data_IF_093026395973
#
_entry.id   IF_093026395973
#
_cell.length_a   1.000
_cell.length_b   1.000
_cell.length_c   1.000
_cell.angle_alpha   90.00
_cell.angle_beta   90.00
_cell.angle_gamma   90.00
#
_symmetry.space_group_name_H-M   'P 1'
#
loop_
_entity.id
_entity.type
_entity.pdbx_description
1 polymer ?
#
# COMPACT_ATOMS: atom_id res chain seq x y z
N UNK A 1 -37.43 13.38 7.87
CA UNK A 1 -37.24 12.17 8.31
C UNK A 1 -35.80 11.86 7.03
N UNK A 2 -35.88 12.33 5.70
CA UNK A 2 -34.59 11.80 5.05
C UNK A 2 -33.42 12.34 4.49
N UNK A 3 -33.53 13.99 4.91
CA UNK A 3 -32.38 14.94 4.70
C UNK A 3 -30.91 14.28 5.66
N UNK A 4 -31.44 14.39 6.54
CA UNK A 4 -30.05 14.29 7.91
C UNK A 4 -29.75 12.39 7.70
N UNK A 5 -30.41 11.93 7.77
CA UNK A 5 -30.07 10.54 7.23
C UNK A 5 -29.08 9.98 6.41
N UNK A 6 -29.25 10.53 5.29
CA UNK A 6 -28.37 10.87 4.08
C UNK A 6 -26.93 11.45 3.92
N UNK A 7 -27.30 12.84 5.05
CA UNK A 7 -26.37 13.36 5.57
C UNK A 7 -25.17 12.59 6.24
N UNK A 8 -25.57 12.15 7.48
CA UNK A 8 -25.01 10.94 7.88
C UNK A 8 -24.61 9.90 7.36
N UNK A 9 -24.95 9.06 6.22
CA UNK A 9 -24.22 8.42 5.56
C UNK A 9 -23.23 8.77 4.78
N UNK A 10 -23.41 9.75 4.07
CA UNK A 10 -22.19 9.99 3.32
C UNK A 10 -21.16 10.80 4.22
N UNK A 11 -21.14 10.95 5.82
CA UNK A 11 -20.30 11.33 6.46
C UNK A 11 -19.53 10.00 7.02
N UNK A 12 -20.25 9.19 7.29
CA UNK A 12 -20.02 7.47 7.42
C UNK A 12 -18.86 7.17 6.64
N UNK A 13 -18.79 7.47 5.47
CA UNK A 13 -18.17 6.63 4.00
C UNK A 13 -16.81 7.53 4.46
N UNK A 14 -16.76 8.22 4.44
CA UNK A 14 -15.63 9.65 4.26
C UNK A 14 -14.55 8.72 5.61
N UNK A 15 -14.88 8.31 6.72
CA UNK A 15 -14.27 8.02 7.27
C UNK A 15 -13.03 6.54 7.29
N UNK A 16 -13.99 5.57 6.21
CA UNK A 16 -13.12 4.48 6.03
C UNK A 16 -12.52 4.63 4.94
N UNK A 17 -12.15 5.31 4.30
CA UNK A 17 -11.30 6.20 3.15
C UNK A 17 -9.98 6.23 4.23
N UNK A 18 -9.51 6.75 5.21
CA UNK A 18 -8.62 7.53 5.77
C UNK A 18 -7.40 6.79 6.37
N UNK A 19 -7.67 5.71 6.43
CA UNK A 19 -6.79 4.30 6.20
C UNK A 19 -5.91 3.71 5.46
N UNK A 20 -6.28 3.87 3.94
CA UNK A 20 -5.56 3.48 2.90
C UNK A 20 -4.23 3.91 2.16
N UNK A 21 -4.07 5.20 3.19
CA UNK A 21 -2.49 5.92 2.23
C UNK A 21 -1.11 5.59 3.01
N UNK A 22 -1.59 5.39 4.62
CA UNK A 22 -0.26 5.43 5.46
C UNK A 22 0.66 4.14 4.80
N UNK A 23 -0.56 2.74 5.06
CA UNK A 23 -0.26 1.20 4.41
C UNK A 23 1.05 1.45 3.70
N UNK A 24 0.51 2.01 2.48
CA UNK A 24 1.44 1.74 1.33
C UNK A 24 3.10 2.19 1.51
N UNK A 25 3.10 3.38 1.66
CA UNK A 25 4.11 4.07 2.22
C UNK A 25 5.34 3.65 2.98
N UNK A 26 4.77 3.12 4.15
CA UNK A 26 5.37 2.16 5.28
C UNK A 26 5.71 0.99 4.80
N UNK A 27 4.96 0.17 4.45
CA UNK A 27 5.35 -0.79 3.58
C UNK A 27 6.59 -0.62 2.40
N UNK A 28 6.35 0.48 1.83
CA UNK A 28 7.45 0.80 0.61
C UNK A 28 8.66 1.38 1.22
N UNK A 29 9.01 1.69 2.57
CA UNK A 29 10.20 2.43 2.85
C UNK A 29 10.58 1.14 4.10
N UNK A 30 10.00 0.50 4.36
CA UNK A 30 10.35 -1.09 4.66
C UNK A 30 10.77 -2.23 4.04
N UNK A 31 10.52 -1.97 2.86
CA UNK A 31 11.07 -3.29 1.47
C UNK A 31 12.16 -2.54 1.37
N UNK A 32 12.43 -0.75 0.86
CA UNK A 32 13.60 -0.32 0.90
C UNK A 32 14.63 -0.33 1.53
N UNK A 33 14.48 -0.81 2.87
CA UNK A 33 15.43 -0.69 4.21
C UNK A 33 15.61 -2.33 4.59
N UNK A 34 15.09 -3.48 4.45
CA UNK A 34 15.07 -4.65 4.43
C UNK A 34 16.25 -4.68 2.93
N UNK A 35 15.89 -4.69 1.68
CA UNK A 35 16.73 -4.30 0.43
C UNK A 35 18.17 -4.10 0.81
N UNK A 36 18.19 -2.45 1.40
CA UNK A 36 19.66 -2.40 2.03
C UNK A 36 20.73 -3.38 2.76
N UNK A 37 19.48 -3.98 3.57
CA UNK A 37 19.94 -5.18 4.72
C UNK A 37 20.18 -6.40 3.71
N UNK A 38 20.12 -6.47 2.75
CA UNK A 38 20.35 -7.43 1.63
C UNK A 38 19.51 -8.65 2.48
N UNK A 39 18.03 -8.33 3.10
CA UNK A 39 17.31 -9.22 2.95
C UNK A 39 16.47 -9.38 2.08
N UNK A 40 16.58 -9.45 1.03
CA UNK A 40 16.07 -9.46 -0.20
C UNK A 40 14.58 -10.03 -0.38
N UNK A 41 14.16 -11.35 0.21
CA UNK A 41 13.45 -12.41 0.20
C UNK A 41 12.21 -11.43 1.21
N UNK A 42 12.51 -10.66 2.22
CA UNK A 42 11.68 -9.99 3.45
C UNK A 42 11.10 -8.70 2.20
N UNK A 43 12.18 -7.93 1.80
CA UNK A 43 11.81 -6.78 0.76
C UNK A 43 10.86 -7.63 -0.40
N UNK A 44 11.22 -8.29 -0.67
CA UNK A 44 10.04 -8.88 -1.69
C UNK A 44 8.00 -9.24 -1.42
N UNK A 45 8.41 -9.77 -0.27
CA UNK A 45 7.31 -9.99 0.37
C UNK A 45 6.53 -8.74 0.28
N UNK A 46 7.38 -7.45 1.14
CA UNK A 46 6.84 -6.28 1.13
C UNK A 46 6.51 -5.21 0.14
N UNK A 47 6.96 -5.69 -0.90
CA UNK A 47 6.21 -4.92 -2.82
C UNK A 47 5.34 -5.50 -2.54
N UNK A 48 5.48 -7.49 -2.62
CA UNK A 48 4.03 -8.11 -2.87
C UNK A 48 2.81 -7.75 -2.24
N UNK A 49 3.29 -6.92 -1.07
CA UNK A 49 1.85 -6.82 -0.18
C UNK A 49 1.41 -5.34 -0.82
N UNK A 50 2.13 -4.51 -1.01
CA UNK A 50 1.70 -3.12 -1.82
C UNK A 50 1.15 -3.28 -2.62
N UNK A 51 1.48 -4.33 -3.85
CA UNK A 51 0.35 -4.86 -4.64
C UNK A 51 -0.51 -5.06 -5.24
N UNK A 52 -0.78 -6.02 -3.76
CA UNK A 52 -1.49 -6.54 -3.57
C UNK A 52 -3.20 -5.79 -2.85
N UNK A 53 -2.50 -4.91 -1.58
CA UNK A 53 -3.53 -3.90 -0.58
C UNK A 53 -3.59 -2.65 -1.40
N UNK A 54 -2.52 -2.42 -2.12
CA UNK A 54 -2.70 -0.77 -2.94
C UNK A 54 -2.51 -1.10 -4.24
N UNK A 55 -3.10 -1.71 -5.04
CA UNK A 55 -2.71 -1.98 -6.76
C UNK A 55 -3.25 -1.15 -7.94
N UNK A 56 -4.10 0.38 -6.92
CA UNK A 56 -3.95 1.40 -7.92
C UNK A 56 -3.05 2.53 -7.50
N UNK A 57 -2.50 2.46 -6.34
CA UNK A 57 -1.60 2.91 -6.27
C UNK A 57 -0.10 3.35 -6.94
N UNK A 58 0.54 4.86 -7.03
CA UNK A 58 1.75 4.83 -7.66
C UNK A 58 3.16 4.15 -6.80
N UNK A 59 2.86 3.62 -5.63
CA UNK A 59 3.48 2.79 -4.68
C UNK A 59 3.90 1.21 -5.26
N UNK A 60 2.57 0.68 -5.43
CA UNK A 60 2.32 -0.48 -6.34
C UNK A 60 3.21 -0.24 -7.60
N UNK A 61 3.03 0.43 -8.48
CA UNK A 61 3.95 0.78 -9.42
C UNK A 61 5.40 0.63 -9.36
N UNK A 62 5.71 1.41 -8.19
CA UNK A 62 7.43 1.34 -8.28
C UNK A 62 7.41 0.17 -7.47
N UNK A 63 7.00 -0.74 -6.65
CA UNK A 63 6.99 -1.80 -5.95
C UNK A 63 7.03 -2.94 -7.37
N UNK A 64 6.52 -2.69 -8.22
CA UNK A 64 6.45 -3.83 -9.67
C UNK A 64 7.96 -3.94 -9.97
N UNK A 65 8.52 -2.27 -10.49
CA UNK A 65 9.80 -1.74 -10.78
C UNK A 65 10.84 -2.50 -9.94
N UNK A 66 11.02 -2.40 -8.62
CA UNK A 66 11.81 -2.85 -7.85
C UNK A 66 11.93 -4.63 -7.75
N UNK A 67 10.88 -5.07 -7.72
CA UNK A 67 10.28 -6.62 -7.31
C UNK A 67 11.28 -6.83 -8.87
N UNK A 68 11.26 -6.60 -10.26
CA UNK A 68 11.53 -6.38 -11.98
C UNK A 68 13.13 -6.42 -11.80
N UNK A 69 13.64 -5.65 -10.99
CA UNK A 69 14.99 -5.49 -10.77
C UNK A 69 15.76 -6.37 -9.98
N UNK A 70 15.27 -6.77 -9.24
CA UNK A 70 16.08 -7.69 -8.15
C UNK A 70 16.39 -9.02 -8.80
N UNK A 71 17.65 -9.87 -8.44
CA UNK A 71 18.36 -10.78 -8.87
C UNK A 71 16.59 -12.16 -8.38
N UNK A 72 16.47 -12.95 -9.31
CA UNK A 72 15.79 -14.29 -9.20
C UNK A 72 15.98 -14.83 -7.92
N UNK A 73 15.18 -15.11 -7.51
CA UNK A 73 14.80 -16.24 -6.13
C UNK A 73 15.59 -17.70 -6.50
#
# INVERSE_FOLDING_TARGET
MGRGVVVAFFFCMLALAACSGKGAQELFETAQFEEKQHNLEHARKLYEEIIAKHPQSELAAKAKERLNAMPAR
#
